data_IF_550407258134
#
_entry.id   IF_550407258134
#
_cell.length_a   1.000
_cell.length_b   1.000
_cell.length_c   1.000
_cell.angle_alpha   90.00
_cell.angle_beta   90.00
_cell.angle_gamma   90.00
#
_symmetry.space_group_name_H-M   'P 1'
#
loop_
_entity.id
_entity.type
_entity.pdbx_description
1 polymer ?
#
# COMPACT_ATOMS: atom_id res chain seq x y z
N UNK A 1 24.45 -4.72 -23.65
CA UNK A 1 23.21 -4.69 -22.79
C UNK A 1 22.24 -3.99 -23.66
N UNK A 2 20.97 -5.16 -24.04
CA UNK A 2 20.04 -4.87 -24.76
C UNK A 2 19.08 -4.23 -23.70
N UNK A 3 18.05 -3.00 -24.12
CA UNK A 3 17.20 -2.25 -23.18
C UNK A 3 16.14 -3.01 -22.45
N UNK A 4 16.31 -4.53 -23.09
CA UNK A 4 15.24 -5.53 -22.22
C UNK A 4 16.27 -5.60 -21.11
N UNK A 5 17.52 -6.31 -20.94
CA UNK A 5 18.41 -6.86 -20.13
C UNK A 5 18.88 -5.75 -18.78
N UNK A 6 18.58 -3.89 -19.54
CA UNK A 6 19.32 -3.39 -18.38
C UNK A 6 17.79 -3.22 -17.25
N UNK A 7 16.55 -3.44 -18.12
CA UNK A 7 14.57 -3.27 -17.19
C UNK A 7 15.13 -4.37 -16.58
N UNK A 8 15.33 -5.68 -16.68
CA UNK A 8 15.48 -7.14 -16.70
C UNK A 8 16.53 -7.20 -15.20
N UNK A 9 17.23 -6.29 -15.39
CA UNK A 9 18.55 -6.14 -14.59
C UNK A 9 17.84 -5.26 -13.20
N UNK A 10 17.03 -4.23 -13.65
CA UNK A 10 16.63 -3.26 -12.19
C UNK A 10 15.90 -4.07 -11.73
N UNK A 11 14.73 -4.57 -12.43
CA UNK A 11 13.45 -5.86 -11.85
C UNK A 11 14.60 -6.83 -10.91
N UNK A 12 15.56 -7.22 -11.64
CA UNK A 12 16.13 -8.05 -10.61
C UNK A 12 16.79 -7.79 -9.53
N UNK A 13 17.98 -6.50 -9.46
CA UNK A 13 17.72 -5.94 -8.57
C UNK A 13 16.93 -5.37 -7.11
N UNK A 14 15.64 -4.86 -7.90
CA UNK A 14 14.38 -4.40 -6.48
C UNK A 14 13.97 -5.78 -6.37
N UNK A 15 13.98 -7.09 -7.37
CA UNK A 15 13.58 -8.22 -6.52
C UNK A 15 14.74 -8.85 -5.62
N UNK A 16 16.09 -8.69 -5.74
CA UNK A 16 16.77 -9.29 -4.69
C UNK A 16 16.93 -8.33 -3.32
N UNK A 17 16.66 -7.05 -3.51
CA UNK A 17 16.75 -6.03 -2.34
C UNK A 17 15.47 -6.33 -1.65
N UNK A 18 14.32 -6.41 -2.35
CA UNK A 18 12.74 -6.18 -1.53
C UNK A 18 12.18 -7.37 -1.41
N UNK A 19 12.83 -8.57 -2.37
CA UNK A 19 11.87 -9.45 -2.61
C UNK A 19 11.41 -10.50 -1.14
N UNK A 20 11.96 -10.36 0.16
CA UNK A 20 11.21 -10.57 1.67
C UNK A 20 10.32 -9.90 1.42
N UNK A 21 10.22 -8.57 1.21
CA UNK A 21 8.76 -7.41 1.04
C UNK A 21 7.67 -8.32 0.26
N UNK A 22 8.07 -8.85 -0.75
CA UNK A 22 7.05 -8.91 -1.48
C UNK A 22 6.52 -10.58 -0.97
N UNK A 23 7.74 -11.36 -0.71
CA UNK A 23 7.22 -12.95 0.07
C UNK A 23 6.13 -12.65 1.40
N UNK A 24 7.00 -12.05 2.19
CA UNK A 24 5.87 -11.48 3.04
C UNK A 24 4.28 -10.71 2.71
N UNK A 25 4.45 -10.26 1.80
CA UNK A 25 2.90 -9.53 1.59
C UNK A 25 2.01 -10.64 0.71
N UNK A 26 3.21 -11.06 0.29
CA UNK A 26 2.22 -12.36 -0.50
C UNK A 26 1.82 -13.42 0.71
N UNK A 27 2.55 -13.62 1.58
CA UNK A 27 1.84 -14.52 3.00
C UNK A 27 0.96 -13.90 3.83
N UNK A 28 1.09 -12.79 3.85
CA UNK A 28 -0.06 -11.66 4.27
C UNK A 28 -1.43 -11.31 3.29
N UNK A 29 -1.25 -12.11 2.28
CA UNK A 29 -2.74 -11.98 1.73
C UNK A 29 -3.69 -12.75 2.31
N UNK A 30 -3.72 -13.68 3.11
CA UNK A 30 -4.54 -14.64 3.80
C UNK A 30 -4.88 -13.86 5.10
N UNK A 31 -4.25 -13.13 5.30
CA UNK A 31 -4.10 -12.07 6.72
C UNK A 31 -5.00 -11.13 6.68
N UNK A 32 -5.26 -10.15 5.11
CA UNK A 32 -6.16 -9.39 5.26
C UNK A 32 -5.25 -8.32 4.98
N UNK A 33 -4.13 -8.04 5.22
CA UNK A 33 -2.79 -6.67 4.94
C UNK A 33 -2.60 -5.96 3.58
N UNK A 34 -2.51 -7.33 3.32
CA UNK A 34 -1.64 -7.14 0.98
C UNK A 34 -2.36 -5.77 0.16
N UNK A 35 -3.95 -5.02 0.70
CA UNK A 35 -4.45 -4.33 0.17
C UNK A 35 -3.62 -3.22 -0.59
N UNK A 36 -3.38 -2.67 0.21
CA UNK A 36 -2.01 -1.11 0.30
C UNK A 36 -1.13 -1.68 -1.07
N UNK A 37 -0.33 -2.90 -0.46
CA UNK A 37 0.68 -3.38 -1.17
C UNK A 37 0.17 -3.26 -3.19
N UNK A 38 -0.53 -3.80 -3.31
CA UNK A 38 -1.81 -4.72 -4.41
C UNK A 38 -2.29 -3.41 -4.94
N UNK A 39 -2.61 -2.25 -3.93
CA UNK A 39 -3.31 -0.61 -4.55
C UNK A 39 -1.53 -0.43 -5.08
N UNK A 40 -0.93 0.10 -4.87
CA UNK A 40 0.51 0.58 -5.02
C UNK A 40 0.91 -0.14 -6.21
N UNK A 41 0.70 -1.61 -6.85
CA UNK A 41 1.34 -2.03 -7.96
C UNK A 41 0.21 -1.59 -8.95
N UNK A 42 -0.95 -1.36 -9.01
CA UNK A 42 -1.81 -0.91 -9.92
C UNK A 42 -1.61 0.63 -10.21
N UNK A 43 -1.60 0.92 -9.43
CA UNK A 43 -0.89 2.88 -9.52
C UNK A 43 0.43 2.58 -10.37
N UNK A 44 1.15 2.04 -10.02
CA UNK A 44 2.38 1.91 -10.73
C UNK A 44 2.08 1.61 -12.54
N UNK A 45 1.01 0.72 -12.03
CA UNK A 45 0.81 0.04 -13.75
C UNK A 45 -0.02 0.91 -14.61
N UNK A 46 -1.07 1.53 -13.62
CA UNK A 46 -2.08 2.81 -14.32
C UNK A 46 -0.83 3.48 -14.46
N UNK A 47 -0.19 4.35 -13.80
CA UNK A 47 0.85 5.83 -14.04
C UNK A 47 1.25 5.41 -14.83
N UNK A 48 2.41 4.36 -15.43
CA UNK A 48 3.20 3.98 -16.49
C UNK A 48 2.50 4.20 -17.78
N UNK A 49 1.25 3.29 -17.34
CA UNK A 49 0.63 2.96 -19.08
C UNK A 49 -0.05 4.54 -19.45
N UNK A 50 -0.19 5.32 -18.46
CA UNK A 50 -0.44 6.74 -18.57
C UNK A 50 0.39 7.79 -19.21
N UNK A 51 1.68 7.46 -18.92
CA UNK A 51 2.95 8.14 -18.75
C UNK A 51 3.16 8.31 -20.16
N UNK A 52 3.26 6.99 -20.62
CA UNK A 52 3.67 6.11 -21.93
C UNK A 52 2.88 7.03 -22.99
N UNK A 53 1.47 6.95 -22.55
CA UNK A 53 0.39 7.62 -23.76
C UNK A 53 0.52 9.09 -24.16
N UNK A 54 1.79 9.68 -23.15
CA UNK A 54 1.76 11.55 -22.90
C UNK A 54 2.60 11.75 -24.17
N UNK A 55 2.49 12.75 -25.37
CA UNK A 55 3.73 13.54 -25.47
C UNK A 55 4.14 14.64 -24.75
N UNK A 56 5.61 14.21 -24.21
CA UNK A 56 6.51 15.09 -23.73
C UNK A 56 7.46 15.79 -24.30
N UNK A 57 7.69 16.77 -25.62
CA UNK A 57 8.87 17.22 -25.74
C UNK A 57 9.92 17.12 -23.97
N UNK A 58 11.45 16.78 -24.62
CA UNK A 58 12.23 16.59 -23.27
C UNK A 58 13.37 17.12 -23.94
N UNK A 59 13.85 18.77 -22.88
CA UNK A 59 14.86 19.23 -22.83
C UNK A 59 16.19 18.54 -23.00
N UNK A 60 17.38 19.00 -23.98
CA UNK A 60 18.30 18.44 -23.89
C UNK A 60 19.57 19.06 -23.13
N UNK A 61 19.26 18.94 -21.83
CA UNK A 61 20.26 18.91 -20.35
C UNK A 61 20.91 17.48 -19.66
N UNK A 62 22.32 17.62 -19.77
CA UNK A 62 23.21 16.02 -19.65
C UNK A 62 23.77 16.88 -18.23
N UNK A 63 23.46 16.79 -17.54
CA UNK A 63 24.29 17.26 -15.95
C UNK A 63 24.12 15.56 -15.51
N UNK A 64 25.37 15.35 -15.49
CA UNK A 64 24.85 13.56 -14.51
C UNK A 64 25.75 13.86 -13.14
N UNK A 65 26.26 14.80 -12.81
CA UNK A 65 26.85 14.71 -11.48
C UNK A 65 25.39 15.19 -10.62
N UNK A 66 24.33 16.21 -10.68
CA UNK A 66 22.94 16.48 -10.22
C UNK A 66 22.51 14.71 -10.32
N UNK A 67 22.42 14.23 -11.52
CA UNK A 67 21.78 12.44 -11.17
C UNK A 67 22.66 11.76 -10.11
N UNK A 68 23.79 11.70 -9.97
CA UNK A 68 24.45 11.24 -8.89
C UNK A 68 24.24 11.71 -7.30
N UNK A 69 24.19 13.01 -7.34
CA UNK A 69 23.61 13.23 -5.90
C UNK A 69 22.44 13.36 -6.00
N UNK A 70 21.08 13.38 -6.45
CA UNK A 70 19.74 12.84 -6.24
C UNK A 70 19.50 11.27 -6.33
N UNK A 71 19.96 10.62 -7.16
CA UNK A 71 19.89 8.91 -6.95
C UNK A 71 20.85 8.79 -5.69
N UNK A 72 21.98 8.84 -5.30
CA UNK A 72 22.87 8.82 -3.64
C UNK A 72 21.99 8.96 -2.78
N UNK A 73 21.32 9.88 -2.44
CA UNK A 73 20.38 10.61 -1.51
C UNK A 73 19.24 9.62 -1.46
N UNK A 74 18.82 8.80 -2.77
CA UNK A 74 17.31 8.62 -2.45
C UNK A 74 17.81 7.25 -2.07
N UNK A 75 18.80 6.52 -2.26
CA UNK A 75 19.10 5.46 -2.12
C UNK A 75 19.49 5.39 -0.50
N UNK A 76 20.05 6.45 0.06
CA UNK A 76 20.64 6.82 1.48
C UNK A 76 19.36 6.75 2.27
N UNK A 77 17.99 7.53 1.91
CA UNK A 77 17.04 7.36 2.40
C UNK A 77 16.55 5.85 1.94
N UNK A 78 16.60 5.66 1.45
CA UNK A 78 16.07 4.09 1.34
C UNK A 78 16.24 3.25 2.27
N UNK A 79 17.56 3.22 2.66
CA UNK A 79 18.54 2.36 3.69
C UNK A 79 18.45 2.89 4.80
N UNK A 80 18.46 4.37 5.32
CA UNK A 80 18.32 4.87 6.37
C UNK A 80 16.30 4.15 6.78
N UNK A 81 15.86 4.34 6.12
CA UNK A 81 14.59 3.95 6.32
C UNK A 81 13.85 2.61 6.86
N UNK A 82 14.97 1.72 5.99
CA UNK A 82 14.95 0.05 6.16
C UNK A 82 15.28 -0.51 7.33
N UNK A 83 16.65 0.29 7.36
CA UNK A 83 17.91 0.04 8.80
C UNK A 83 17.25 0.60 9.89
N UNK A 84 16.84 1.79 9.99
CA UNK A 84 16.52 2.45 10.74
C UNK A 84 15.36 2.59 11.48
N UNK A 85 14.27 2.80 10.50
CA UNK A 85 13.38 3.44 10.82
C UNK A 85 11.88 2.24 11.42
N UNK A 86 12.53 1.06 10.14
CA UNK A 86 11.45 0.00 9.78
C UNK A 86 11.93 -0.66 11.86
N UNK A 87 13.03 -1.32 12.13
CA UNK A 87 13.01 -1.78 13.29
C UNK A 87 12.50 -1.07 14.44
N UNK A 88 12.83 0.34 14.04
CA UNK A 88 12.57 1.26 15.32
C UNK A 88 10.74 1.22 15.79
N UNK A 89 10.03 0.79 14.60
CA UNK A 89 8.37 1.12 14.61
C UNK A 89 8.22 -0.45 14.33
N UNK A 90 8.68 -1.35 14.45
CA UNK A 90 7.81 -2.49 13.76
C UNK A 90 6.58 -2.89 14.44
N UNK A 91 6.09 -2.26 15.62
CA UNK A 91 4.75 -2.42 16.05
C UNK A 91 3.94 -1.90 14.95
N UNK A 92 4.30 -0.76 13.74
CA UNK A 92 3.60 0.17 13.66
C UNK A 92 3.86 -0.25 11.71
N UNK A 93 4.42 -1.34 12.12
CA UNK A 93 4.68 -1.57 10.62
C UNK A 93 3.48 -1.88 9.66
N UNK A 94 2.66 -2.75 10.11
CA UNK A 94 1.29 -3.03 9.36
C UNK A 94 0.76 -1.73 9.01
N UNK A 95 0.65 -0.55 9.77
CA UNK A 95 0.05 0.63 9.27
C UNK A 95 0.19 1.49 8.54
N UNK A 96 2.17 1.82 9.10
CA UNK A 96 2.73 3.03 7.94
C UNK A 96 3.28 2.30 6.81
N UNK A 97 3.40 0.72 6.55
CA UNK A 97 4.38 0.41 5.64
C UNK A 97 5.36 0.99 5.14
N UNK A 98 6.14 0.89 5.90
CA UNK A 98 7.90 1.61 5.78
C UNK A 98 8.30 1.14 4.74
N UNK A 99 8.52 -0.22 4.54
CA UNK A 99 9.08 -0.80 4.07
C UNK A 99 8.78 -0.92 2.46
N UNK A 100 7.27 -0.59 2.22
CA UNK A 100 6.84 -0.10 0.90
C UNK A 100 7.09 1.37 0.33
N UNK A 101 7.46 2.34 1.46
CA UNK A 101 7.91 3.71 1.21
C UNK A 101 9.97 3.43 1.08
N UNK A 102 10.35 2.62 2.04
CA UNK A 102 11.57 2.42 1.46
C UNK A 102 11.54 1.38 0.17
N UNK A 103 10.92 0.78 -0.54
CA UNK A 103 11.09 0.12 -1.35
C UNK A 103 10.86 1.59 -2.97
N UNK A 104 9.73 2.16 -2.81
CA UNK A 104 9.47 3.21 -3.40
C UNK A 104 11.20 4.46 -3.86
N UNK A 105 11.44 4.33 -2.47
CA UNK A 105 12.79 5.51 -2.65
C UNK A 105 13.63 4.52 -3.31
N UNK A 106 13.88 3.54 -2.79
CA UNK A 106 14.92 2.61 -3.42
C UNK A 106 14.67 2.49 -5.00
N UNK A 107 13.66 2.43 -5.84
CA UNK A 107 13.53 1.93 -6.80
C UNK A 107 13.73 3.53 -7.58
N UNK A 108 13.50 4.69 -7.15
CA UNK A 108 13.63 5.77 -7.40
C UNK A 108 15.19 5.97 -7.95
N UNK A 109 15.12 5.88 -6.57
CA UNK A 109 16.96 6.08 -6.48
C UNK A 109 17.72 5.22 -7.54
N UNK A 110 17.69 4.23 -7.90
CA UNK A 110 17.82 3.12 -8.68
C UNK A 110 17.52 3.16 -10.13
N UNK A 111 16.40 4.08 -10.82
CA UNK A 111 15.95 4.83 -12.16
C UNK A 111 16.76 6.16 -11.88
N UNK A 112 17.17 6.84 -10.96
CA UNK A 112 17.65 7.61 -11.37
C UNK A 112 19.31 7.30 -11.85
N UNK A 113 19.88 6.95 -11.26
CA UNK A 113 21.18 6.64 -11.13
C UNK A 113 21.12 5.37 -12.45
N UNK A 114 20.90 4.69 -13.16
CA UNK A 114 21.19 3.72 -13.85
C UNK A 114 20.58 4.28 -15.35
N UNK A 115 19.71 5.29 -15.24
CA UNK A 115 18.59 5.67 -16.56
C UNK A 115 18.83 7.37 -16.63
N UNK A 116 19.64 7.94 -15.07
CA UNK A 116 19.58 9.82 -15.32
C UNK A 116 18.10 10.11 -14.29
N UNK A 117 18.32 10.96 -13.96
CA UNK A 117 17.16 12.09 -13.18
C UNK A 117 16.03 12.37 -14.61
N UNK A 118 16.62 12.84 -15.16
CA UNK A 118 15.31 12.74 -16.62
C UNK A 118 14.25 11.77 -16.62
N UNK A 119 15.14 10.97 -16.75
CA UNK A 119 14.57 9.05 -16.98
C UNK A 119 13.34 9.12 -15.60
N UNK A 120 13.97 9.37 -14.46
CA UNK A 120 13.27 9.16 -13.52
C UNK A 120 11.84 10.49 -13.16
N UNK A 121 12.57 11.38 -13.39
CA UNK A 121 11.39 12.42 -13.38
C UNK A 121 10.21 12.35 -14.82
N UNK A 122 10.19 11.87 -15.80
CA UNK A 122 10.04 11.87 -16.74
C UNK A 122 8.11 11.12 -15.76
N UNK A 123 8.57 10.34 -15.10
CA UNK A 123 7.50 9.11 -14.50
C UNK A 123 7.36 10.01 -12.85
N UNK A 124 7.46 11.64 -13.08
CA UNK A 124 7.49 12.47 -11.86
C UNK A 124 5.87 12.26 -11.00
N UNK A 125 4.91 12.21 -11.90
CA UNK A 125 3.32 12.08 -11.82
C UNK A 125 3.38 10.65 -11.20
N UNK A 126 4.25 9.64 -11.13
CA UNK A 126 3.60 8.49 -10.71
C UNK A 126 4.56 8.25 -9.45
N UNK A 127 5.36 9.04 -9.20
CA UNK A 127 6.17 8.89 -8.29
C UNK A 127 5.58 10.02 -6.60
N UNK A 128 4.59 11.03 -7.24
CA UNK A 128 4.31 11.92 -6.36
C UNK A 128 2.80 11.45 -6.24
N UNK A 129 2.24 10.59 -6.94
CA UNK A 129 0.91 9.30 -6.83
C UNK A 129 1.14 8.81 -5.96
N UNK A 130 2.55 8.04 -5.69
CA UNK A 130 2.47 7.27 -4.62
C UNK A 130 2.98 7.73 -3.10
N UNK A 131 3.72 8.84 -3.47
CA UNK A 131 4.01 9.86 -2.01
C UNK A 131 2.77 10.31 -1.37
N UNK A 132 2.09 10.75 -2.38
CA UNK A 132 0.42 11.29 -1.55
C UNK A 132 -0.50 10.26 -1.22
N UNK A 133 -0.73 9.02 -1.73
CA UNK A 133 -1.08 7.90 -1.44
C UNK A 133 0.10 6.90 -0.62
N UNK A 134 0.15 7.43 0.50
CA UNK A 134 1.14 6.81 1.46
C UNK A 134 0.24 5.35 2.16
N UNK A 135 0.35 4.81 2.65
CA UNK A 135 0.03 3.52 3.42
C UNK A 135 -0.93 4.27 4.55
N UNK A 136 -0.62 5.26 5.63
CA UNK A 136 -1.65 6.39 6.19
C UNK A 136 -2.73 6.56 5.15
N UNK A 137 -2.48 7.42 4.40
CA UNK A 137 -3.61 8.14 3.59
C UNK A 137 -4.69 6.81 3.08
N UNK A 138 -3.89 5.78 2.81
CA UNK A 138 -4.62 5.02 2.17
C UNK A 138 -5.55 4.01 3.34
N UNK A 139 -5.12 4.20 4.68
CA UNK A 139 -5.85 3.35 5.82
C UNK A 139 -6.73 4.57 5.84
N UNK A 140 -6.35 5.81 6.08
CA UNK A 140 -7.34 7.10 6.53
C UNK A 140 -8.92 6.79 5.66
N UNK A 141 -8.72 6.78 4.19
CA UNK A 141 -9.70 6.73 3.13
C UNK A 141 -10.33 5.48 3.75
N UNK A 142 -9.85 4.07 3.82
CA UNK A 142 -10.31 2.92 4.00
C UNK A 142 -11.56 2.84 5.36
N UNK A 143 -10.82 3.87 6.46
CA UNK A 143 -11.62 3.86 7.73
C UNK A 143 -12.58 4.88 7.68
N UNK A 144 -12.87 5.50 6.81
CA UNK A 144 -13.73 7.12 6.53
C UNK A 144 -15.07 6.30 5.46
N UNK A 145 -14.34 5.39 5.39
CA UNK A 145 -15.26 5.13 4.26
C UNK A 145 -15.73 3.26 4.84
N UNK A 146 -16.32 2.86 5.94
CA UNK A 146 -16.25 2.12 6.93
C UNK A 146 -15.91 0.82 6.67
N UNK A 147 -14.02 0.58 6.46
CA UNK A 147 -13.13 -0.05 7.16
C UNK A 147 -13.35 -1.26 6.20
N UNK A 148 -12.88 -2.71 6.68
CA UNK A 148 -13.05 -3.70 5.55
C UNK A 148 -13.11 -3.48 4.13
N UNK A 149 -13.70 -4.44 3.61
CA UNK A 149 -12.58 -5.20 2.62
C UNK A 149 -13.57 -3.60 1.09
N UNK A 150 -14.83 -3.15 2.19
CA UNK A 150 -15.53 -2.26 1.33
C UNK A 150 -14.28 -0.98 1.14
N UNK A 151 -14.27 -0.71 2.35
CA UNK A 151 -13.10 0.40 2.47
C UNK A 151 -12.07 0.80 1.75
N UNK A 152 -11.40 -0.81 2.33
CA UNK A 152 -10.44 -0.91 0.94
C UNK A 152 -10.58 -0.87 -0.69
N UNK A 153 -11.45 -0.76 -1.04
CA UNK A 153 -12.25 -0.82 -2.39
C UNK A 153 -12.44 0.68 -3.12
N UNK A 154 -12.61 1.24 -1.65
CA UNK A 154 -12.87 2.79 -1.58
C UNK A 154 -11.18 3.60 -1.91
N UNK A 155 -10.41 2.92 -0.98
CA UNK A 155 -9.04 3.20 -1.55
C UNK A 155 -8.70 3.26 -2.51
N UNK A 156 -8.48 2.02 -2.79
CA UNK A 156 -8.25 1.37 -4.25
C UNK A 156 -8.38 2.67 -5.25
N UNK A 157 -9.85 2.53 -5.46
CA UNK A 157 -10.46 3.46 -6.47
C UNK A 157 -9.81 5.17 -5.97
N UNK A 158 -9.60 5.62 -4.71
CA UNK A 158 -9.14 6.86 -4.56
C UNK A 158 -7.66 7.11 -5.39
N UNK A 159 -6.85 5.75 -4.75
CA UNK A 159 -5.47 5.83 -5.16
C UNK A 159 -5.18 5.80 -6.96
N UNK A 160 -5.87 4.85 -7.44
CA UNK A 160 -5.71 5.01 -8.76
C UNK A 160 -6.68 6.57 -9.36
N UNK A 161 -7.75 6.96 -8.96
CA UNK A 161 -7.99 8.45 -9.46
C UNK A 161 -7.02 9.16 -9.30
N UNK A 162 -6.30 9.24 -8.19
CA UNK A 162 -5.28 10.12 -8.05
C UNK A 162 -4.47 10.21 -9.08
N UNK A 163 -3.66 9.14 -9.38
CA UNK A 163 -2.84 8.89 -10.22
C UNK A 163 -3.36 9.08 -11.13
N UNK A 164 -4.62 8.58 -12.07
CA UNK A 164 -5.24 9.16 -13.20
C UNK A 164 -4.94 10.94 -13.31
N UNK A 165 -5.40 11.62 -12.27
CA UNK A 165 -5.43 12.80 -12.11
C UNK A 165 -3.77 13.34 -12.42
N UNK A 166 -2.93 12.98 -11.71
CA UNK A 166 -1.56 13.83 -12.06
C UNK A 166 -0.99 12.62 -13.39
N UNK A 167 -1.15 11.68 -13.79
CA UNK A 167 -1.25 11.56 -15.21
C UNK A 167 -1.98 11.89 -16.30
N UNK A 168 -3.08 12.54 -16.04
CA UNK A 168 -3.73 13.55 -16.86
C UNK A 168 -2.98 14.49 -17.34
N UNK A 169 -2.18 14.65 -18.32
CA UNK A 169 -1.42 15.83 -18.90
C UNK A 169 -2.33 16.66 -19.75
N UNK A 170 -3.80 15.98 -20.35
CA UNK A 170 -5.16 17.20 -20.56
C UNK A 170 -4.91 18.12 -20.53
N UNK A 171 -6.07 19.06 -21.35
CA UNK A 171 -6.65 20.46 -20.86
C UNK A 171 -7.46 20.03 -19.92
N UNK A 172 -7.80 20.71 -19.03
CA UNK A 172 -8.26 20.71 -17.42
C UNK A 172 -10.06 20.38 -18.18
N UNK A 173 -10.27 20.18 -18.55
CA UNK A 173 -11.98 19.51 -19.13
C UNK A 173 -11.62 17.93 -19.59
N UNK A 174 -10.75 17.79 -20.12
CA UNK A 174 -10.51 16.15 -20.44
C UNK A 174 -9.45 15.70 -19.26
N UNK A 175 -8.76 16.33 -18.36
CA UNK A 175 -8.10 15.81 -17.04
C UNK A 175 -9.22 15.68 -16.52
N UNK A 176 -10.53 16.76 -16.13
CA UNK A 176 -11.46 16.60 -15.15
C UNK A 176 -12.54 14.85 -15.75
N UNK A 177 -12.73 15.12 -16.96
CA UNK A 177 -13.34 13.86 -17.69
C UNK A 177 -13.36 12.71 -17.16
N UNK A 178 -11.77 12.37 -17.29
CA UNK A 178 -10.92 10.82 -17.16
C UNK A 178 -10.79 10.90 -15.71
N UNK A 179 -10.87 11.58 -14.85
CA UNK A 179 -10.94 11.52 -13.38
C UNK A 179 -12.18 10.91 -12.72
N UNK A 180 -13.21 12.18 -13.13
CA UNK A 180 -14.26 11.86 -13.15
C UNK A 180 -15.12 10.47 -13.43
N UNK A 181 -14.40 10.10 -14.63
CA UNK A 181 -14.57 9.16 -15.24
C UNK A 181 -13.98 7.70 -14.79
N UNK A 182 -12.90 7.69 -13.93
CA UNK A 182 -12.16 6.68 -12.51
C UNK A 182 -13.13 7.02 -11.72
N UNK A 183 -13.46 7.77 -10.96
CA UNK A 183 -13.97 8.20 -9.75
C UNK A 183 -15.37 7.33 -9.63
N UNK A 184 -16.16 7.96 -10.72
CA UNK A 184 -17.34 7.49 -10.86
C UNK A 184 -17.91 5.73 -11.09
N UNK A 185 -17.04 5.31 -12.02
CA UNK A 185 -17.13 4.32 -12.55
C UNK A 185 -16.31 3.22 -10.86
N UNK A 186 -15.09 3.29 -11.17
CA UNK A 186 -15.23 2.45 -9.40
C UNK A 186 -15.76 2.95 -8.13
N UNK A 187 -16.21 4.02 -7.75
CA UNK A 187 -17.57 4.40 -7.11
C UNK A 187 -18.45 3.52 -7.03
N UNK A 188 -19.38 3.57 -8.48
CA UNK A 188 -20.32 3.06 -8.42
C UNK A 188 -20.36 1.55 -8.80
N UNK A 189 -18.96 1.08 -9.02
CA UNK A 189 -18.72 -0.85 -9.28
C UNK A 189 -18.69 -1.23 -7.27
N UNK A 190 -17.84 -0.53 -6.49
CA UNK A 190 -18.12 -0.79 -4.92
C UNK A 190 -19.74 -0.75 -4.65
N UNK A 191 -20.46 0.41 -5.11
CA UNK A 191 -21.44 0.72 -4.24
C UNK A 191 -22.36 -0.75 -4.96
N UNK A 192 -22.54 -1.18 -6.18
CA UNK A 192 -22.94 -1.98 -6.59
C UNK A 192 -22.48 -3.35 -6.68
N UNK A 193 -21.55 -3.85 -5.93
CA UNK A 193 -20.85 -4.96 -4.94
C UNK A 193 -20.94 -4.75 -3.54
N UNK A 194 -20.94 -3.99 -2.98
CA UNK A 194 -20.92 -3.58 -1.36
C UNK A 194 -22.63 -4.16 -0.87
N UNK A 195 -23.37 -3.34 -2.07
CA UNK A 195 -25.22 -3.88 -0.90
C UNK A 195 -25.14 -5.57 -1.27
N UNK A 196 -25.32 -5.76 -2.43
CA UNK A 196 -25.82 -7.19 -2.50
C UNK A 196 -24.69 -8.28 -1.25
N UNK A 197 -23.15 -8.15 -1.62
CA UNK A 197 -22.46 -8.91 -0.93
C UNK A 197 -22.60 -8.62 0.73
N UNK A 198 -22.82 -7.65 1.31
CA UNK A 198 -23.27 -7.48 2.58
C UNK A 198 -24.44 -8.02 2.86
N UNK A 199 -25.47 -8.21 1.88
CA UNK A 199 -27.41 -8.34 1.87
C UNK A 199 -27.00 -10.43 2.56
N UNK A 200 -26.33 -10.65 1.36
CA UNK A 200 -26.29 -12.37 1.57
C UNK A 200 -25.13 -12.86 2.58
N UNK A 201 -24.19 -11.98 3.53
CA UNK A 201 -23.71 -12.59 4.33
C UNK A 201 -22.01 -13.08 3.65
N UNK A 202 -21.74 -12.85 2.09
CA UNK A 202 -20.95 -13.53 1.20
C UNK A 202 -19.12 -13.37 1.79
N UNK A 203 -19.35 -12.58 2.88
CA UNK A 203 -17.67 -12.08 2.99
C UNK A 203 -17.70 -12.56 4.33
N UNK A 204 -18.07 -13.00 5.11
CA UNK A 204 -17.82 -14.11 5.82
C UNK A 204 -17.46 -15.80 5.47
N UNK A 205 -17.79 -16.31 3.85
CA UNK A 205 -17.95 -17.61 3.70
C UNK A 205 -16.49 -17.26 2.37
N UNK A 206 -16.47 -16.34 2.13
CA UNK A 206 -15.38 -16.60 0.81
C UNK A 206 -13.84 -16.36 2.12
N UNK A 207 -12.77 -16.68 1.20
CA UNK A 207 -10.91 -16.76 2.03
C UNK A 207 -11.42 -15.48 2.05
N UNK A 208 -10.43 -14.67 3.15
CA UNK A 208 -9.67 -13.35 3.18
C UNK A 208 -9.23 -12.97 2.08
N UNK A 209 -8.11 -13.59 1.15
CA UNK A 209 -7.65 -13.60 -0.13
C UNK A 209 -8.47 -13.01 -1.19
N UNK A 210 -9.40 -13.67 -1.43
CA UNK A 210 -10.48 -13.68 -2.46
C UNK A 210 -11.23 -12.30 -2.23
N UNK A 211 -11.34 -12.22 -1.06
CA UNK A 211 -12.08 -10.61 -0.64
C UNK A 211 -10.75 -9.39 -0.81
N UNK A 212 -9.72 -9.28 -0.71
CA UNK A 212 -9.16 -8.54 -1.06
C UNK A 212 -8.69 -8.41 -2.84
N UNK A 213 -8.67 -9.50 -3.31
CA UNK A 213 -8.67 -9.33 -4.92
C UNK A 213 -9.63 -8.74 -5.15
N UNK A 214 -11.00 -9.04 -5.12
CA UNK A 214 -12.33 -8.02 -5.10
C UNK A 214 -12.17 -6.97 -4.65
N UNK A 215 -11.69 -6.22 -3.89
CA UNK A 215 -11.75 -5.39 -3.44
C UNK A 215 -11.00 -4.68 -4.29
N UNK A 216 -9.86 -5.03 -5.33
CA UNK A 216 -8.71 -4.52 -6.05
C UNK A 216 -9.97 -4.00 -7.53
N UNK A 217 -10.73 -4.63 -7.81
CA UNK A 217 -12.03 -4.63 -8.76
C UNK A 217 -12.31 -3.59 -9.11
N UNK A 218 -12.94 -2.61 -8.39
CA UNK A 218 -13.64 -1.62 -8.63
C UNK A 218 -12.68 -0.04 -9.14
N UNK A 219 -11.14 -0.65 -8.31
CA UNK A 219 -9.93 0.62 -8.86
C UNK A 219 -9.04 0.46 -10.12
N UNK A 220 -9.60 -1.16 -10.80
CA UNK A 220 -8.98 -1.38 -11.65
C UNK A 220 -9.90 -1.11 -12.88
N UNK A 221 -11.14 -1.42 -12.86
CA UNK A 221 -12.16 -1.33 -13.66
C UNK A 221 -12.59 0.70 -14.08
N UNK A 222 -12.16 1.62 -12.91
CA UNK A 222 -12.12 2.56 -12.62
C UNK A 222 -10.94 2.97 -13.76
N UNK A 223 -9.62 2.88 -13.61
CA UNK A 223 -8.24 3.04 -14.76
C UNK A 223 -9.02 2.93 -15.65
N UNK A 224 -9.38 1.69 -16.05
CA UNK A 224 -9.73 1.09 -17.67
C UNK A 224 -10.78 2.09 -18.29
N UNK A 225 -11.94 2.97 -17.59
CA UNK A 225 -12.68 3.53 -17.79
C UNK A 225 -12.03 5.07 -18.24
N UNK A 226 -11.06 5.27 -17.53
CA UNK A 226 -10.45 6.45 -17.66
C UNK A 226 -9.29 6.09 -18.83
N UNK A 227 -8.97 5.04 -18.93
CA UNK A 227 -7.86 4.82 -20.27
C UNK A 227 -9.00 4.57 -21.89
N UNK A 228 -10.49 4.18 -21.66
CA UNK A 228 -11.10 4.13 -22.68
C UNK A 228 -11.97 6.02 -23.04
N UNK A 229 -11.96 6.66 -21.56
CA UNK A 229 -12.34 8.46 -22.27
C UNK A 229 -11.34 8.83 -23.25
N UNK A 230 -9.84 8.63 -22.52
CA UNK A 230 -8.93 9.42 -23.07
C UNK A 230 -9.04 8.58 -24.56
N UNK A 231 -8.75 7.41 -25.00
CA UNK A 231 -8.77 7.16 -26.23
C UNK A 231 -9.92 7.31 -27.17
N UNK A 232 -10.89 7.48 -26.80
CA UNK A 232 -12.30 7.90 -27.45
C UNK A 232 -11.71 9.83 -27.95
N UNK A 233 -11.46 10.19 -26.72
CA UNK A 233 -11.35 11.82 -26.77
C UNK A 233 -10.17 12.10 -28.21
N UNK A 234 -8.98 11.49 -28.05
CA UNK A 234 -7.94 11.10 -28.80
C UNK A 234 -8.31 10.79 -30.29
N UNK A 235 -8.98 9.84 -30.38
CA UNK A 235 -9.89 9.21 -31.96
C UNK A 235 -10.69 10.47 -32.32
N UNK A 236 -11.40 10.96 -31.80
CA UNK A 236 -11.87 12.74 -31.68
C UNK A 236 -11.38 13.93 -32.51
N UNK A 237 -9.81 13.51 -31.87
CA UNK A 237 -8.95 14.79 -32.11
C UNK A 237 -7.93 14.54 -33.62
N UNK A 238 -8.09 13.04 -34.00
CA UNK A 238 -6.96 12.63 -34.95
C UNK A 238 -5.54 13.04 -34.49
N UNK A 239 -5.58 12.45 -33.40
CA UNK A 239 -3.85 12.36 -32.87
C UNK A 239 -3.46 11.03 -32.34
N UNK A 240 -2.47 10.90 -33.35
CA UNK A 240 -1.75 9.19 -33.49
C UNK A 240 -1.07 9.21 -31.92
N UNK A 241 -0.95 7.86 -31.81
CA UNK A 241 -0.26 7.63 -30.75
C UNK A 241 1.74 7.87 -30.91
N UNK A 242 2.01 8.90 -30.71
CA UNK A 242 3.39 9.01 -30.47
C UNK A 242 4.38 7.88 -30.14
N UNK A 243 4.85 7.23 -31.10
CA UNK A 243 6.34 6.22 -30.86
C UNK A 243 7.17 6.78 -29.62
N UNK A 244 7.46 7.07 -29.02
CA UNK A 244 8.68 7.46 -27.82
C UNK A 244 10.38 7.01 -28.70
N UNK A 245 11.04 8.16 -28.74
CA UNK A 245 12.33 7.82 -28.84
C UNK A 245 13.09 7.49 -27.71
N UNK A 246 13.77 6.39 -28.25
CA UNK A 246 14.58 6.09 -27.16
C UNK A 246 15.96 6.80 -26.74
N UNK A 247 16.06 7.22 -25.72
CA UNK A 247 17.40 8.01 -25.57
C UNK A 247 18.39 6.92 -25.16
N UNK A 248 19.38 6.96 -25.72
CA UNK A 248 20.47 6.18 -25.37
C UNK A 248 20.89 6.57 -24.05
N UNK A 249 21.22 6.08 -23.59
CA UNK A 249 22.02 6.05 -22.06
C UNK A 249 23.26 5.33 -21.95
N UNK A 250 24.56 5.99 -22.33
CA UNK A 250 26.01 5.01 -22.44
C UNK A 250 26.80 5.35 -20.98
N UNK A 251 26.23 6.10 -19.86
CA UNK A 251 27.04 5.46 -19.05
C UNK A 251 26.98 4.98 -17.49
N UNK A 252 25.76 3.58 -18.05
CA UNK A 252 24.87 2.39 -17.14
C UNK A 252 26.42 1.70 -16.02
N UNK A 253 27.31 1.96 -15.89
CA UNK A 253 28.06 0.80 -15.48
C UNK A 253 29.20 1.37 -14.12
N UNK A 254 29.37 2.64 -13.91
CA UNK A 254 29.98 3.07 -12.85
C UNK A 254 28.54 3.25 -12.19
N UNK A 255 27.44 3.65 -12.22
CA UNK A 255 26.07 3.91 -11.82
C UNK A 255 25.84 2.10 -10.70
N UNK A 256 26.27 1.09 -10.97
CA UNK A 256 25.91 -0.02 -11.05
C UNK A 256 26.40 -0.24 -9.44
N UNK A 257 27.91 0.43 -9.49
CA UNK A 257 28.27 0.26 -8.11
C UNK A 257 27.56 0.39 -6.99
N UNK A 258 27.17 1.68 -6.91
CA UNK A 258 26.13 2.22 -5.37
C UNK A 258 24.97 0.99 -5.24
N UNK A 259 24.71 0.91 -6.36
CA UNK A 259 22.88 0.19 -6.51
C UNK A 259 23.60 -1.26 -6.00
N UNK A 260 24.47 -1.71 -6.53
CA UNK A 260 25.01 -3.65 -6.56
C UNK A 260 25.31 -3.35 -4.96
N UNK A 261 26.18 -2.09 -4.00
CA UNK A 261 26.75 -2.00 -2.88
C UNK A 261 25.00 -1.94 -1.97
N UNK A 262 23.92 -1.09 -2.39
CA UNK A 262 22.94 -0.87 -1.52
C UNK A 262 22.22 -2.00 -1.34
N UNK A 263 22.02 -3.03 -2.92
CA UNK A 263 21.52 -4.31 -2.74
C UNK A 263 22.16 -5.41 -1.61
N UNK A 264 23.28 -5.41 -1.93
CA UNK A 264 24.12 -6.36 -1.07
C UNK A 264 24.07 -5.46 0.65
N UNK A 265 24.07 -4.39 0.92
CA UNK A 265 24.24 -4.11 2.41
C UNK A 265 22.40 -4.75 2.69
N UNK A 266 21.30 -4.07 2.40
CA UNK A 266 20.03 -4.57 2.38
C UNK A 266 19.89 -6.30 2.42
N UNK A 267 20.45 -7.37 1.82
CA UNK A 267 20.70 -8.67 2.08
C UNK A 267 21.35 -8.77 2.89
N UNK A 268 22.44 -8.53 3.45
CA UNK A 268 23.14 -8.47 3.96
C UNK A 268 22.66 -8.34 5.83
N UNK A 269 21.94 -6.96 5.52
CA UNK A 269 21.20 -6.73 7.00
C UNK A 269 20.49 -7.37 7.59
N UNK A 270 19.87 -8.36 8.58
CA UNK A 270 19.27 -9.10 8.89
C UNK A 270 17.88 -8.23 9.27
N UNK A 271 16.47 -7.98 8.30
CA UNK A 271 15.67 -7.66 8.50
C UNK A 271 15.12 -8.12 9.76
N UNK A 272 14.53 -7.00 10.91
CA UNK A 272 14.11 -7.41 12.26
C UNK A 272 12.64 -8.92 11.90
N UNK A 273 12.56 -9.65 12.97
CA UNK A 273 11.70 -10.55 12.58
C UNK A 273 10.32 -10.00 13.32
N UNK A 274 9.63 -9.82 11.92
CA UNK A 274 8.02 -9.35 12.04
C UNK A 274 7.64 -10.13 13.13
N UNK A 275 6.29 -9.83 13.88
CA UNK A 275 6.04 -10.32 14.88
C UNK A 275 4.64 -10.69 14.08
N UNK A 276 4.59 -12.08 13.31
CA UNK A 276 2.94 -12.42 12.83
C UNK A 276 1.82 -11.34 13.61
N UNK A 277 0.87 -10.60 12.43
CA UNK A 277 0.06 -10.55 12.97
C UNK A 277 -0.62 -11.35 13.66
N UNK A 278 -0.68 -11.93 15.00
CA UNK A 278 -1.53 -12.48 15.84
C UNK A 278 -2.84 -11.39 16.01
N UNK A 279 -3.76 -11.68 14.44
CA UNK A 279 -5.34 -11.65 14.42
C UNK A 279 -5.02 -12.95 15.56
N UNK A 280 -5.57 -12.54 16.54
CA UNK A 280 -6.06 -13.14 17.87
C UNK A 280 -7.12 -14.58 17.22
N UNK A 281 -7.27 -15.17 17.04
CA UNK A 281 -7.87 -16.11 16.47
C UNK A 281 -9.25 -16.04 17.31
N UNK A 282 -10.12 -15.58 16.55
CA UNK A 282 -11.42 -15.67 17.49
C UNK A 282 -11.52 -16.96 17.87
N UNK A 283 -11.65 -16.88 19.33
CA UNK A 283 -11.77 -18.27 19.70
C UNK A 283 -12.91 -19.27 18.79
N UNK A 284 -12.42 -20.67 18.83
CA UNK A 284 -13.47 -21.13 18.28
C UNK A 284 -14.85 -21.19 18.55
N UNK A 285 -15.18 -21.10 19.77
CA UNK A 285 -16.31 -21.18 20.15
C UNK A 285 -17.01 -19.38 19.82
N UNK A 286 -17.92 -19.15 18.96
CA UNK A 286 -18.54 -17.93 19.21
C UNK A 286 -18.73 -16.87 20.30
N UNK A 287 -18.26 -15.46 20.30
CA UNK A 287 -17.96 -14.76 22.08
C UNK A 287 -19.49 -15.10 22.62
N UNK A 288 -19.76 -15.78 23.31
CA UNK A 288 -21.07 -15.63 24.12
C UNK A 288 -21.35 -14.41 23.81
N UNK A 289 -22.47 -13.92 23.98
CA UNK A 289 -23.09 -12.77 24.16
C UNK A 289 -23.38 -12.43 25.69
N UNK A 290 -21.97 -11.30 26.14
CA UNK A 290 -21.62 -11.17 27.16
C UNK A 290 -19.96 -11.83 27.70
N UNK A 291 -19.16 -12.12 26.63
CA UNK A 291 -18.27 -13.56 26.89
C UNK A 291 -17.25 -12.37 27.02
N UNK A 292 -16.41 -11.47 28.41
CA UNK A 292 -15.37 -11.30 28.81
C UNK A 292 -13.79 -12.51 28.51
N UNK A 293 -13.55 -12.01 28.13
CA UNK A 293 -11.89 -13.04 28.93
C UNK A 293 -11.91 -13.61 29.93
N UNK A 294 -11.72 -15.13 30.43
CA UNK A 294 -11.43 -15.63 31.41
C UNK A 294 -11.00 -14.69 32.72
N UNK A 295 -11.72 -14.38 33.74
CA UNK A 295 -10.50 -13.64 35.12
C UNK A 295 -9.63 -14.55 35.06
N UNK A 296 -8.29 -13.99 35.20
CA UNK A 296 -7.39 -14.75 35.48
C UNK A 296 -7.91 -14.95 37.38
N UNK A 297 -7.32 -16.55 37.91
CA UNK A 297 -7.76 -16.65 39.39
C UNK A 297 -7.01 -15.41 40.26
N UNK A 298 -7.47 -15.30 41.19
CA UNK A 298 -7.41 -14.07 42.49
C UNK A 298 -7.87 -12.82 41.96
N UNK A 299 -7.83 -12.61 40.88
CA UNK A 299 -8.20 -11.11 40.09
C UNK A 299 -9.48 -11.03 39.84
N UNK A 300 -10.46 -9.78 40.19
CA UNK A 300 -11.83 -9.65 40.31
C UNK A 300 -12.07 -8.29 38.85
N UNK A 301 -12.62 -8.85 38.95
CA UNK A 301 -13.67 -7.67 37.47
C UNK A 301 -14.20 -6.78 37.99
N UNK A 302 -13.67 -5.39 37.37
CA UNK A 302 -13.99 -4.11 38.31
C UNK A 302 -15.68 -3.84 37.43
N UNK A 303 -15.53 -3.73 35.93
CA UNK A 303 -16.77 -3.34 35.10
C UNK A 303 -16.69 -4.12 33.77
N UNK A 304 -17.22 -3.51 33.42
CA UNK A 304 -17.45 -4.00 31.37
C UNK A 304 -18.08 -2.59 30.69
N UNK A 305 -17.39 -2.30 29.76
CA UNK A 305 -17.97 -1.39 28.65
C UNK A 305 -17.80 -2.18 26.95
N UNK A 306 -18.98 -1.86 26.77
CA UNK A 306 -19.15 -2.18 25.02
C UNK A 306 -19.16 -1.25 24.89
N UNK A 307 -18.96 -1.17 22.96
CA UNK A 307 -18.61 -0.56 22.08
C UNK A 307 -19.40 -0.35 21.21
N UNK A 308 -19.96 0.02 20.64
CA UNK A 308 -21.02 -0.34 19.84
C UNK A 308 -20.29 0.40 18.53
N UNK A 309 -19.60 0.87 18.31
CA UNK A 309 -19.47 1.71 17.18
C UNK A 309 -18.36 0.55 16.43
N UNK A 310 -17.74 -0.59 16.95
CA UNK A 310 -16.83 -1.70 16.82
C UNK A 310 -17.61 -2.32 15.18
N UNK A 311 -19.01 -2.54 15.64
CA UNK A 311 -19.36 -3.34 13.82
C UNK A 311 -19.40 -2.30 13.09
N UNK A 312 -19.53 -0.99 12.86
CA UNK A 312 -19.48 -0.27 11.66
C UNK A 312 -17.80 -0.10 11.42
N UNK A 313 -16.96 -0.25 12.05
CA UNK A 313 -15.69 -0.17 11.35
C UNK A 313 -14.95 -1.35 11.42
N UNK A 314 -15.11 -3.24 12.21
CA UNK A 314 -14.43 -4.40 11.79
C UNK A 314 -15.50 -4.60 11.09
N UNK A 315 -16.76 -4.69 10.95
CA UNK A 315 -17.95 -5.05 10.18
C UNK A 315 -18.94 -6.04 11.10
N UNK A 316 -19.95 -6.15 10.29
CA UNK A 316 -21.29 -6.63 11.12
C UNK A 316 -20.80 -7.64 11.93
N UNK A 317 -21.36 -7.72 13.43
CA UNK A 317 -21.12 -8.37 13.94
C UNK A 317 -20.22 -8.62 14.93
N UNK A 318 -18.81 -8.17 14.83
CA UNK A 318 -17.59 -7.91 15.71
C UNK A 318 -18.10 -7.03 16.62
N UNK A 319 -17.46 -7.28 18.03
CA UNK A 319 -17.78 -7.11 19.19
C UNK A 319 -16.58 -6.44 19.91
N UNK A 320 -16.50 -5.38 20.76
CA UNK A 320 -15.62 -4.63 21.54
C UNK A 320 -15.87 -4.91 23.09
N UNK A 321 -15.41 -5.26 23.59
CA UNK A 321 -15.62 -5.21 25.14
C UNK A 321 -14.59 -4.64 26.00
N UNK A 322 -14.03 -4.06 26.98
CA UNK A 322 -13.31 -3.36 27.92
C UNK A 322 -13.88 -3.95 28.83
N UNK A 323 -13.25 -5.26 29.90
CA UNK A 323 -13.43 -5.68 31.20
C UNK A 323 -12.10 -5.46 31.52
N UNK A 324 -11.95 -4.03 32.38
CA UNK A 324 -11.13 -3.67 33.68
C UNK A 324 -11.13 -5.29 34.20
N UNK A 325 -10.09 -5.42 34.77
CA UNK A 325 -9.86 -6.24 36.03
C UNK A 325 -9.14 -5.64 37.11
N UNK A 326 -9.18 -5.97 38.43
CA UNK A 326 -8.38 -5.81 39.61
C UNK A 326 -7.60 -7.10 40.12
N UNK A 327 -5.87 -6.68 40.33
CA UNK A 327 -5.77 -7.60 40.61
C UNK A 327 -5.44 -8.02 42.24
N UNK A 328 -5.33 -8.54 42.76
CA UNK A 328 -5.59 -9.04 44.66
C UNK A 328 -4.56 -8.30 44.77
N UNK A 329 -4.93 -7.43 46.41
CA UNK A 329 -4.14 -6.83 46.75
C UNK A 329 -3.11 -7.38 47.60
N UNK A 330 -1.58 -7.18 46.89
CA UNK A 330 -0.72 -7.62 47.56
C UNK A 330 -0.46 -7.14 48.48
N UNK A 331 -0.54 -8.37 50.18
CA UNK A 331 -0.05 -7.91 51.35
C UNK A 331 1.25 -8.14 51.90
N UNK A 332 1.93 -7.18 52.09
CA UNK A 332 3.34 -7.32 52.67
C UNK A 332 4.02 -8.10 53.18
N UNK A 333 2.93 -9.29 53.93
CA UNK A 333 3.35 -10.28 54.54
C UNK A 333 3.04 -12.03 53.52
N UNK A 334 3.34 -11.65 52.16
CA UNK A 334 3.29 -12.78 51.08
C UNK A 334 2.46 -13.88 50.69
N UNK A 335 1.57 -13.11 51.56
CA UNK A 335 -0.19 -14.40 51.63
C UNK A 335 -1.22 -13.21 50.40
N UNK A 336 -1.27 -13.86 49.34
CA UNK A 336 -2.92 -13.34 48.25
C UNK A 336 -4.16 -13.53 49.16
N UNK A 337 -4.40 -12.57 49.79
CA UNK A 337 -5.57 -13.25 50.86
C UNK A 337 -6.98 -12.53 49.62
N UNK A 338 -7.54 -13.56 49.33
CA UNK A 338 -8.72 -13.76 48.43
C UNK A 338 -10.05 -12.63 49.84
N UNK A 339 -10.38 -12.03 49.16
CA UNK A 339 -11.40 -11.02 49.46
C UNK A 339 -12.53 -11.39 49.92
N UNK A 340 -13.64 -11.66 50.73
CA UNK A 340 -14.75 -11.97 51.61
C UNK A 340 -15.27 -11.11 50.80
N UNK A 341 -16.52 -11.57 50.08
CA UNK A 341 -17.50 -10.17 49.50
C UNK A 341 -18.45 -9.71 50.86
N UNK A 342 -18.82 -8.57 50.64
CA UNK A 342 -20.33 -8.19 51.37
C UNK A 342 -21.20 -7.84 50.28
#
# INVERSE_FOLDING_TARGET
>A
MTLWARRGFLAVLVFLGYGMVVARSLTDVSAGSASYVLTVALMVLAGVAGVRMQRRAVLPIHDREVDWIIGLLAMLMAVSVDALLVPRLVEWLYLLRLDVLALVLFMFGAVTLLLGSRAALRYGPVWVSLALVNAPVSLVVTLLTGGGWAGASYATVFGITVTVFLVSSARVRTRLATTAASAVVGAVLTAAVVGPVADHNLVGTLPAAVNQVIALLPGVVGGLAATRVIAVLRRRRGTAPAVPGETPVIAARLALVPVAAVVLALVLVPTPAYPSPVINQVPPTPPVRGGGEKVPEGWAEIGRESYPWVENYFGAGSTLTRQPCRPPRWSVSGTCRAGRGR
#
